data_IF_929552027822
#
_entry.id   IF_929552027822
#
_cell.length_a   1.000
_cell.length_b   1.000
_cell.length_c   1.000
_cell.angle_alpha   90.00
_cell.angle_beta   90.00
_cell.angle_gamma   90.00
#
_symmetry.space_group_name_H-M   'P 1'
#
loop_
_entity.id
_entity.type
_entity.pdbx_description
1 polymer ?
#
# COMPACT_ATOMS: atom_id res chain seq x y z
N UNK A 1 21.08 7.75 15.46
CA UNK A 1 19.90 7.03 15.61
C UNK A 1 20.19 5.90 15.95
N UNK A 2 19.88 5.01 16.78
CA UNK A 2 19.75 3.46 16.95
C UNK A 2 19.44 3.04 15.34
N UNK A 3 19.87 1.66 14.78
CA UNK A 3 18.60 1.40 13.47
C UNK A 3 17.63 0.38 14.45
N UNK A 4 16.58 0.93 13.83
CA UNK A 4 15.16 -0.17 13.98
C UNK A 4 15.92 -1.53 14.30
N UNK A 5 14.97 -2.23 15.27
CA UNK A 5 15.52 -3.77 15.72
C UNK A 5 14.55 -4.54 14.34
N UNK A 6 14.85 -5.68 14.21
CA UNK A 6 14.70 -6.39 13.06
C UNK A 6 13.21 -6.75 13.64
N UNK A 7 12.87 -6.73 14.74
CA UNK A 7 11.20 -6.69 15.38
C UNK A 7 10.62 -5.57 14.88
N UNK A 8 10.75 -4.35 14.71
CA UNK A 8 9.90 -3.36 14.54
C UNK A 8 9.62 -3.55 13.12
N UNK A 9 11.02 -3.35 12.43
CA UNK A 9 10.78 -3.57 10.17
C UNK A 9 9.51 -4.72 10.51
N UNK A 10 9.79 -5.73 11.31
CA UNK A 10 8.41 -6.90 10.51
C UNK A 10 7.60 -6.09 10.69
N UNK A 11 7.17 -6.05 12.16
CA UNK A 11 5.90 -5.37 12.63
C UNK A 11 5.25 -4.09 11.32
N UNK A 12 6.16 -3.80 11.42
CA UNK A 12 5.74 -2.34 9.95
C UNK A 12 5.54 -2.84 9.34
N UNK A 13 6.16 -4.01 8.24
CA UNK A 13 5.95 -4.46 7.03
C UNK A 13 4.40 -5.22 7.40
N UNK A 14 4.45 -6.54 8.62
CA UNK A 14 2.97 -6.69 8.77
C UNK A 14 1.51 -5.73 8.62
N UNK A 15 1.87 -4.43 9.21
CA UNK A 15 1.15 -3.58 9.12
C UNK A 15 0.67 -2.99 7.72
N UNK A 16 1.59 -2.97 7.09
CA UNK A 16 1.75 -2.63 5.51
C UNK A 16 0.28 -3.76 4.70
N UNK A 17 0.81 -4.44 5.04
CA UNK A 17 0.07 -5.94 4.42
C UNK A 17 -1.03 -6.04 5.40
N UNK A 18 -1.62 -5.54 6.41
CA UNK A 18 -2.85 -6.23 7.24
C UNK A 18 -4.03 -4.89 6.56
N UNK A 19 -2.79 -2.97 6.42
CA UNK A 19 -3.16 -2.05 5.92
C UNK A 19 -3.98 -1.82 4.29
N UNK A 20 -3.14 -3.04 3.78
CA UNK A 20 -3.73 -3.19 2.12
C UNK A 20 -2.38 -1.98 1.80
N UNK A 21 -1.50 -1.62 1.90
CA UNK A 21 -0.20 -1.03 1.28
C UNK A 21 -0.07 -1.75 0.56
N UNK A 22 0.50 -2.71 1.30
CA UNK A 22 1.51 -4.02 -0.12
C UNK A 22 0.77 -4.95 0.01
N UNK A 23 0.53 -6.21 -0.89
CA UNK A 23 0.21 -7.38 -1.95
C UNK A 23 0.81 -8.19 -0.22
N UNK A 24 0.57 -9.75 -0.23
CA UNK A 24 1.04 -10.84 0.14
C UNK A 24 2.29 -11.22 -0.50
N UNK A 25 2.86 -10.92 -1.65
CA UNK A 25 3.87 -11.60 -2.59
C UNK A 25 4.96 -10.47 -2.22
N UNK A 26 4.44 -8.68 -1.93
CA UNK A 26 5.31 -7.74 -1.86
C UNK A 26 6.34 -8.22 -0.10
N UNK A 27 4.62 -8.81 0.55
CA UNK A 27 5.06 -8.81 2.12
C UNK A 27 6.22 -10.19 1.80
N UNK A 28 5.76 -11.02 1.57
CA UNK A 28 6.67 -12.35 2.07
C UNK A 28 8.12 -12.12 0.95
N UNK A 29 8.62 -11.58 -0.21
CA UNK A 29 9.76 -11.12 -0.16
C UNK A 29 10.04 -9.82 0.10
N UNK A 30 9.56 -8.56 0.84
CA UNK A 30 10.86 -8.17 1.95
C UNK A 30 10.58 -8.45 2.94
N UNK A 31 9.81 -9.69 3.87
CA UNK A 31 10.39 -10.26 4.78
C UNK A 31 11.65 -11.38 5.05
N UNK A 32 11.85 -11.67 3.62
CA UNK A 32 12.77 -12.62 3.52
C UNK A 32 14.29 -11.75 2.99
N UNK A 33 14.23 -10.72 2.60
CA UNK A 33 15.14 -9.46 2.85
C UNK A 33 15.88 -9.43 3.81
N UNK A 34 14.66 -8.89 5.32
CA UNK A 34 14.90 -8.14 6.30
C UNK A 34 16.09 -9.67 6.96
N UNK A 35 15.25 -11.04 7.11
CA UNK A 35 15.91 -11.97 7.54
C UNK A 35 17.05 -12.33 7.12
N UNK A 36 17.03 -12.27 5.81
CA UNK A 36 18.52 -12.29 5.14
C UNK A 36 19.91 -11.52 5.56
N UNK A 37 19.20 -10.17 5.72
CA UNK A 37 19.97 -8.75 5.77
C UNK A 37 20.94 -9.21 7.63
N UNK A 38 19.79 -9.56 8.30
CA UNK A 38 19.68 -9.71 10.05
C UNK A 38 20.83 -11.24 9.51
N UNK A 39 20.82 -12.33 9.35
CA UNK A 39 21.75 -13.12 9.48
C UNK A 39 22.93 -13.06 8.91
N UNK A 40 23.45 -11.71 7.75
CA UNK A 40 24.18 -11.24 7.53
C UNK A 40 24.71 -10.53 8.32
N UNK A 41 24.35 -9.70 9.59
CA UNK A 41 24.78 -8.77 10.32
C UNK A 41 25.25 -9.95 11.33
N UNK A 42 24.67 -10.64 11.20
CA UNK A 42 24.92 -11.64 12.78
C UNK A 42 26.58 -12.58 12.68
N UNK A 43 26.78 -12.24 11.45
CA UNK A 43 28.02 -13.07 10.80
C UNK A 43 29.16 -12.59 10.85
N UNK A 44 29.03 -11.33 11.34
CA UNK A 44 30.07 -9.97 11.33
C UNK A 44 31.08 -9.62 12.80
N UNK A 45 30.07 -9.95 13.71
CA UNK A 45 31.01 -9.82 14.99
C UNK A 45 31.79 -11.85 15.42
N UNK A 46 33.12 -11.65 15.32
CA UNK A 46 33.52 -12.32 15.63
C UNK A 46 34.98 -12.63 15.12
N UNK A 47 35.52 -11.07 15.19
CA UNK A 47 37.45 -11.02 14.89
C UNK A 47 37.68 -9.82 15.45
N UNK A 48 38.37 -10.14 16.64
CA UNK A 48 39.66 -9.26 16.99
C UNK A 48 39.70 -8.02 18.12
N UNK A 49 40.05 -7.67 19.49
CA UNK A 49 40.09 -6.66 19.94
C UNK A 49 41.43 -5.80 19.41
N UNK A 50 41.28 -4.32 19.68
CA UNK A 50 42.20 -3.30 20.56
C UNK A 50 41.90 -2.34 19.78
N UNK A 51 41.57 -1.39 20.67
CA UNK A 51 41.87 0.27 21.11
C UNK A 51 42.07 1.36 20.40
N UNK A 52 42.04 2.51 20.67
CA UNK A 52 40.71 3.57 19.45
C UNK A 52 41.46 4.93 19.19
N UNK A 53 41.29 5.33 18.30
CA UNK A 53 41.38 6.71 17.99
C UNK A 53 40.33 7.23 16.33
N UNK A 54 39.38 8.45 17.10
CA UNK A 54 38.84 9.28 15.94
C UNK A 54 38.19 9.01 14.77
N UNK A 55 36.99 9.59 14.23
CA UNK A 55 36.44 10.85 14.84
C UNK A 55 35.11 10.88 13.99
N UNK A 56 34.22 11.77 14.59
CA UNK A 56 32.95 12.25 14.58
C UNK A 56 32.59 12.90 13.13
N UNK A 57 31.45 11.64 12.87
CA UNK A 57 31.23 12.49 11.43
C UNK A 57 29.49 12.42 11.83
N UNK A 58 28.51 13.06 11.39
CA UNK A 58 27.42 13.24 11.21
C UNK A 58 26.34 12.67 11.14
N UNK A 59 24.87 12.62 11.56
CA UNK A 59 23.98 11.99 11.60
C UNK A 59 23.19 11.75 10.33
N UNK A 60 22.89 10.34 10.35
CA UNK A 60 22.61 9.50 9.07
C UNK A 60 21.13 8.60 9.83
N UNK A 61 19.64 8.96 9.30
CA UNK A 61 18.69 8.19 9.64
C UNK A 61 18.71 6.66 9.24
N UNK A 62 18.63 5.64 9.83
CA UNK A 62 18.58 3.99 8.95
C UNK A 62 17.61 3.50 8.45
N UNK A 63 17.77 3.93 6.77
CA UNK A 63 16.73 3.37 5.54
C UNK A 63 17.28 1.87 5.27
N UNK A 64 15.73 1.26 4.72
CA UNK A 64 15.92 0.00 4.53
C UNK A 64 17.19 -0.29 3.00
N UNK A 65 18.27 -0.90 3.19
CA UNK A 65 18.98 -0.80 2.01
C UNK A 65 18.59 -2.20 1.63
N UNK A 66 18.00 -2.21 0.43
CA UNK A 66 18.26 -3.64 -0.78
C UNK A 66 19.37 -3.27 -0.72
N UNK A 67 20.31 -4.59 -0.20
CA UNK A 67 21.57 -5.01 -1.17
C UNK A 67 20.95 -5.98 -1.29
N UNK A 68 20.88 -6.17 -2.67
CA UNK A 68 21.12 -7.64 -3.81
C UNK A 68 22.07 -7.59 -4.53
N UNK A 69 23.08 -8.20 -4.18
CA UNK A 69 24.44 -8.65 -5.00
C UNK A 69 24.51 -9.95 -4.45
N UNK A 70 24.64 -10.80 -5.69
CA UNK A 70 24.93 -12.40 -6.41
C UNK A 70 23.57 -12.98 -5.71
N UNK A 71 23.35 -13.66 -6.92
CA UNK A 71 23.58 -14.88 -7.41
C UNK A 71 23.02 -16.36 -6.97
N UNK A 72 21.89 -16.73 -7.59
CA UNK A 72 21.24 -17.72 -8.38
C UNK A 72 20.42 -17.86 -9.61
N UNK A 73 21.29 -17.90 -10.43
CA UNK A 73 20.62 -18.36 -11.64
C UNK A 73 19.71 -19.61 -11.83
N UNK A 74 18.57 -19.23 -11.73
CA UNK A 74 17.52 -20.26 -11.93
C UNK A 74 17.07 -20.10 -13.48
N UNK A 75 17.95 -20.72 -14.43
CA UNK A 75 17.49 -21.01 -16.04
C UNK A 75 16.66 -21.38 -16.08
N UNK A 76 15.43 -21.17 -16.55
CA UNK A 76 14.21 -21.58 -17.50
C UNK A 76 13.95 -21.18 -18.60
N UNK A 77 14.25 -21.82 -19.96
CA UNK A 77 14.58 -21.55 -21.09
C UNK A 77 13.19 -22.35 -21.25
N UNK A 78 12.71 -20.96 -21.94
CA UNK A 78 11.10 -21.21 -22.75
C UNK A 78 11.79 -20.89 -23.93
N UNK A 79 11.14 -21.63 -25.33
CA UNK A 79 11.04 -21.87 -26.49
C UNK A 79 10.53 -20.78 -27.20
N UNK A 80 10.84 -19.86 -28.42
CA UNK A 80 10.54 -19.06 -29.13
C UNK A 80 9.30 -19.02 -29.71
N UNK A 81 8.27 -18.22 -29.77
CA UNK A 81 7.32 -17.83 -30.68
C UNK A 81 7.56 -16.71 -31.38
N UNK A 82 7.97 -16.51 -32.43
CA UNK A 82 7.91 -15.52 -32.72
C UNK A 82 6.38 -15.61 -34.42
N UNK A 83 5.40 -14.49 -34.21
CA UNK A 83 4.66 -13.65 -35.06
C UNK A 83 3.41 -12.66 -35.05
N UNK A 84 4.02 -11.89 -35.46
CA UNK A 84 3.77 -10.52 -36.18
C UNK A 84 2.24 -10.36 -35.76
N UNK A 85 1.66 -9.23 -35.46
CA UNK A 85 1.10 -8.22 -36.14
C UNK A 85 -0.53 -8.17 -35.53
N UNK A 86 -0.94 -7.40 -35.31
CA UNK A 86 -2.23 -6.87 -34.61
C UNK A 86 -2.73 -5.65 -33.83
N UNK A 87 -2.69 -4.69 -33.92
CA UNK A 87 -3.35 -3.20 -33.86
C UNK A 87 -4.54 -3.22 -33.03
N UNK A 88 -4.97 -3.28 -31.67
CA UNK A 88 -6.32 -2.63 -31.38
C UNK A 88 -7.66 -3.73 -31.67
N UNK A 89 -8.42 -4.43 -31.32
CA UNK A 89 -9.92 -4.82 -31.15
C UNK A 89 -10.16 -6.08 -30.70
N UNK A 90 -10.28 -5.54 -28.99
CA UNK A 90 -11.12 -5.97 -28.32
C UNK A 90 -10.99 -5.79 -26.92
N UNK A 91 -11.85 -4.74 -26.36
CA UNK A 91 -12.05 -4.57 -24.92
C UNK A 91 -13.18 -3.91 -24.97
N UNK A 92 -14.21 -5.22 -25.41
CA UNK A 92 -16.17 -5.14 -24.95
C UNK A 92 -16.17 -6.09 -24.02
N UNK A 93 -16.36 -5.97 -23.20
CA UNK A 93 -17.45 -7.07 -22.17
C UNK A 93 -16.92 -6.68 -20.76
N UNK A 94 -17.33 -6.08 -19.68
CA UNK A 94 -17.44 -6.07 -18.22
C UNK A 94 -16.56 -5.65 -17.83
N UNK A 95 -16.52 -4.28 -16.41
CA UNK A 95 -17.47 -4.59 -15.65
C UNK A 95 -17.30 -3.02 -15.29
N UNK A 96 -18.66 -2.39 -15.04
CA UNK A 96 -19.11 -0.71 -14.93
C UNK A 96 -18.52 -0.14 -13.46
N UNK A 97 -17.53 1.02 -13.95
CA UNK A 97 -17.83 2.23 -12.84
C UNK A 97 -16.90 3.41 -13.97
N UNK A 98 -17.47 3.96 -14.82
CA UNK A 98 -16.78 4.91 -15.70
C UNK A 98 -17.56 6.52 -15.51
N UNK A 99 -17.39 7.00 -14.33
CA UNK A 99 -18.16 8.30 -14.25
C UNK A 99 -17.18 9.40 -14.25
N UNK A 100 -16.59 9.52 -15.26
CA UNK A 100 -15.42 10.83 -15.76
C UNK A 100 -14.21 11.16 -15.11
N UNK A 101 -13.24 11.26 -16.30
CA UNK A 101 -12.29 12.41 -16.52
C UNK A 101 -11.42 12.37 -17.81
N UNK A 102 -12.04 13.27 -18.73
CA UNK A 102 -11.39 13.83 -19.93
C UNK A 102 -10.31 14.37 -19.92
N UNK A 103 -9.33 14.43 -20.97
CA UNK A 103 -8.37 15.42 -20.91
C UNK A 103 -7.22 14.52 -21.33
N UNK A 104 -6.24 14.08 -22.20
CA UNK A 104 -5.64 14.57 -22.86
C UNK A 104 -4.77 13.63 -23.97
N UNK A 105 -4.71 13.14 -25.07
CA UNK A 105 -3.55 12.93 -26.06
C UNK A 105 -4.13 13.52 -27.01
N UNK A 106 -3.05 14.44 -27.65
CA UNK A 106 -2.95 15.25 -28.83
C UNK A 106 -1.80 14.65 -29.52
N UNK A 107 -1.40 14.76 -30.91
CA UNK A 107 -0.03 14.49 -31.81
C UNK A 107 0.52 12.73 -31.61
N UNK A 108 0.48 11.90 -32.68
CA UNK A 108 1.60 12.25 -33.43
C UNK A 108 0.98 12.21 -35.14
N UNK A 109 1.23 12.98 -36.28
CA UNK A 109 1.05 13.28 -37.82
C UNK A 109 2.11 12.64 -38.04
N UNK A 110 1.94 11.24 -39.03
CA UNK A 110 3.13 11.81 -40.01
C UNK A 110 4.62 10.94 -40.11
N UNK A 111 5.41 10.51 -41.43
CA UNK A 111 4.80 10.17 -42.50
C UNK A 111 6.39 9.42 -43.24
N UNK A 112 5.73 8.48 -44.23
CA UNK A 112 6.61 8.00 -45.52
C UNK A 112 8.20 7.44 -45.26
N UNK A 113 8.69 6.72 -45.45
CA UNK A 113 8.73 5.30 -46.72
C UNK A 113 10.47 5.85 -46.82
N UNK A 114 11.54 4.79 -46.81
CA UNK A 114 12.03 4.17 -47.69
C UNK A 114 13.13 3.17 -47.20
N UNK A 115 13.48 2.57 -48.63
CA UNK A 115 13.83 1.11 -48.24
C UNK A 115 15.56 0.93 -48.34
N UNK A 116 16.24 -0.18 -48.05
CA UNK A 116 17.13 -1.03 -48.18
C UNK A 116 18.16 -0.29 -48.52
N UNK A 117 19.94 -0.79 -47.79
CA UNK A 117 20.40 -2.02 -48.40
C UNK A 117 21.91 -2.40 -47.94
N UNK A 118 21.86 -3.33 -47.32
CA UNK A 118 23.86 -3.35 -46.52
C UNK A 118 24.01 -4.00 -48.03
N UNK A 119 25.76 -4.54 -48.19
CA UNK A 119 26.29 -5.02 -46.99
C UNK A 119 28.42 -4.34 -47.50
N UNK A 120 28.77 -4.09 -45.80
CA UNK A 120 30.32 -4.90 -45.77
C UNK A 120 31.36 -3.85 -46.13
N UNK A 121 32.31 -3.40 -45.34
CA UNK A 121 33.41 -3.53 -45.73
C UNK A 121 34.19 -3.46 -44.04
N UNK A 122 35.04 -4.13 -43.81
CA UNK A 122 35.61 -4.37 -42.26
C UNK A 122 37.05 -4.06 -43.24
N UNK A 123 38.45 -3.28 -42.70
CA UNK A 123 39.21 -3.80 -41.91
C UNK A 123 39.73 -2.80 -40.65
N UNK A 124 40.15 -3.49 -40.05
CA UNK A 124 41.06 -3.23 -39.10
C UNK A 124 41.33 -2.97 -37.24
N UNK A 125 41.74 -3.38 -36.57
CA UNK A 125 41.59 -3.72 -35.13
C UNK A 125 42.45 -2.41 -35.04
N UNK A 126 42.12 -1.33 -33.75
CA UNK A 126 42.90 -0.70 -33.08
C UNK A 126 42.56 -1.38 -31.38
N UNK A 127 42.98 -2.06 -30.97
CA UNK A 127 43.64 -2.07 -29.65
C UNK A 127 43.80 -1.46 -28.92
N UNK A 128 43.24 -0.07 -28.97
CA UNK A 128 43.35 0.97 -27.66
C UNK A 128 42.94 0.48 -26.48
N UNK A 129 44.14 -0.15 -25.18
CA UNK A 129 43.60 -0.27 -23.92
C UNK A 129 42.60 1.17 -23.41
N UNK A 130 41.26 1.24 -23.69
CA UNK A 130 40.55 1.87 -22.48
C UNK A 130 39.85 1.00 -20.93
N UNK A 131 41.15 1.09 -20.32
CA UNK A 131 41.22 0.69 -19.54
C UNK A 131 40.09 1.59 -18.23
N UNK A 132 41.12 3.04 -18.31
CA UNK A 132 40.48 4.06 -17.38
C UNK A 132 38.76 4.64 -17.97
N UNK A 133 38.18 4.43 -19.71
CA UNK A 133 36.80 4.69 -19.49
C UNK A 133 35.88 3.60 -19.02
N UNK A 134 36.56 2.72 -18.69
CA UNK A 134 35.46 1.45 -18.00
C UNK A 134 35.41 1.61 -16.75
N UNK A 135 36.12 1.93 -15.88
CA UNK A 135 36.05 1.97 -14.15
C UNK A 135 35.06 3.29 -13.81
N UNK A 136 35.53 4.59 -14.81
CA UNK A 136 34.57 5.49 -15.11
C UNK A 136 32.93 5.34 -14.98
N UNK A 137 32.80 4.98 -16.08
CA UNK A 137 31.34 3.97 -16.43
C UNK A 137 30.63 3.50 -15.55
N UNK A 138 31.77 2.19 -15.13
CA UNK A 138 31.22 1.81 -13.77
C UNK A 138 31.27 1.92 -12.12
N UNK A 139 32.02 3.04 -11.95
CA UNK A 139 31.63 3.97 -11.39
C UNK A 139 30.36 5.11 -11.44
N UNK A 140 30.05 5.94 -12.56
CA UNK A 140 28.37 6.52 -12.84
C UNK A 140 27.80 5.58 -12.33
N UNK A 141 27.86 4.12 -13.08
CA UNK A 141 26.39 3.17 -12.84
C UNK A 141 25.84 3.03 -11.77
N UNK A 142 27.33 2.74 -10.61
CA UNK A 142 26.97 1.91 -9.68
C UNK A 142 26.27 3.46 -9.04
N UNK A 143 26.82 4.81 -8.50
CA UNK A 143 26.31 5.91 -8.50
C UNK A 143 24.23 6.29 -8.67
N UNK A 144 24.33 5.79 -10.09
CA UNK A 144 23.06 6.00 -9.97
C UNK A 144 22.03 4.85 -9.97
N UNK A 145 22.63 3.85 -9.45
CA UNK A 145 21.74 2.64 -9.03
C UNK A 145 21.11 3.22 -7.86
N UNK A 146 22.67 3.84 -6.96
CA UNK A 146 21.87 3.79 -5.81
C UNK A 146 21.10 5.12 -5.42
N UNK A 147 21.63 6.54 -6.54
CA UNK A 147 20.20 7.04 -6.43
C UNK A 147 18.80 6.56 -6.51
N UNK A 148 18.81 5.97 -7.49
CA UNK A 148 17.73 4.83 -8.04
C UNK A 148 16.68 4.26 -6.48
N UNK A 149 17.61 3.62 -6.26
CA UNK A 149 17.30 3.19 -4.94
C UNK A 149 16.87 3.69 -3.48
N UNK A 150 17.40 4.96 -3.45
CA UNK A 150 16.82 5.79 -2.45
C UNK A 150 15.66 6.58 -3.06
N UNK A 151 15.28 7.44 -3.79
CA UNK A 151 14.06 7.94 -4.52
C UNK A 151 12.94 6.59 -4.68
N UNK A 152 13.30 5.56 -5.17
CA UNK A 152 12.38 4.57 -5.07
C UNK A 152 12.00 4.50 -3.32
N UNK A 153 13.02 4.13 -2.23
CA UNK A 153 12.20 3.78 -0.99
C UNK A 153 11.46 5.29 -1.26
N UNK A 154 12.28 6.73 -0.71
CA UNK A 154 11.30 7.19 -0.45
C UNK A 154 9.81 7.28 -1.26
N UNK A 155 9.95 7.50 -1.95
CA UNK A 155 8.78 7.42 -2.91
C UNK A 155 7.54 6.42 -2.03
N UNK A 156 7.99 5.09 -1.75
CA UNK A 156 7.13 3.90 -1.48
C UNK A 156 7.33 4.44 -0.02
N UNK A 157 8.03 5.11 0.61
CA UNK A 157 7.65 5.73 2.20
C UNK A 157 6.26 6.48 2.44
N UNK A 158 7.03 7.22 0.97
CA UNK A 158 5.56 8.63 1.19
C UNK A 158 4.35 8.15 0.86
N UNK A 159 4.31 7.11 -0.19
CA UNK A 159 2.65 6.60 -0.09
C UNK A 159 2.42 5.59 0.63
N UNK A 160 3.03 4.69 1.18
CA UNK A 160 2.66 4.24 2.54
C UNK A 160 2.49 5.13 3.63
N UNK A 161 3.05 6.07 3.70
CA UNK A 161 2.93 7.77 4.92
C UNK A 161 1.26 8.23 4.51
N UNK A 162 0.88 8.31 3.32
CA UNK A 162 -0.18 8.55 2.72
C UNK A 162 -1.18 7.57 3.08
N UNK A 163 -1.08 6.38 2.40
CA UNK A 163 -1.95 5.68 2.93
C UNK A 163 -2.44 5.12 4.61
N UNK A 164 -1.70 5.41 5.12
CA UNK A 164 -2.11 4.82 6.91
C UNK A 164 -2.33 5.73 7.10
N UNK A 165 -2.07 7.41 7.01
CA UNK A 165 -2.47 8.54 7.57
C UNK A 165 -4.04 8.85 6.98
N UNK A 166 -4.15 8.22 5.69
CA UNK A 166 -5.95 8.30 5.29
C UNK A 166 -6.86 7.92 6.39
N UNK A 167 -8.45 8.15 6.07
CA UNK A 167 -9.27 8.12 6.74
C UNK A 167 -9.40 6.51 6.96
N UNK A 168 -9.74 5.68 8.13
CA UNK A 168 -9.94 4.21 7.72
C UNK A 168 -11.15 3.70 6.51
N UNK A 169 -12.02 4.43 6.78
CA UNK A 169 -13.70 3.96 5.57
C UNK A 169 -12.89 4.32 4.34
N UNK A 170 -12.70 5.44 3.94
CA UNK A 170 -12.00 5.59 2.49
C UNK A 170 -10.82 5.00 2.25
N UNK A 171 -9.93 4.73 2.99
CA UNK A 171 -8.95 3.54 2.90
C UNK A 171 -9.28 2.32 2.57
N UNK A 172 -10.61 1.70 3.23
CA UNK A 172 -11.27 0.44 3.03
C UNK A 172 -11.90 0.81 1.81
N UNK A 173 -12.61 1.53 1.68
CA UNK A 173 -13.39 2.11 -0.13
C UNK A 173 -12.15 1.75 -1.06
N UNK A 174 -10.71 2.16 -1.11
CA UNK A 174 -9.97 2.11 -1.82
C UNK A 174 -8.93 1.50 -2.25
N UNK A 175 -8.96 0.02 -0.89
CA UNK A 175 -7.78 -1.20 -0.97
C UNK A 175 -8.21 -2.08 -1.81
N UNK A 176 -9.07 -2.05 -2.53
CA UNK A 176 -9.12 -2.82 -3.56
C UNK A 176 -8.38 -2.83 -5.16
N UNK A 177 -8.53 -1.08 -5.07
CA UNK A 177 -8.00 -0.66 -5.93
C UNK A 177 -6.61 -0.46 -6.07
N UNK A 178 -6.10 -0.26 -4.55
CA UNK A 178 -4.47 0.07 -4.53
C UNK A 178 -3.67 -1.42 -4.43
N UNK A 179 -4.51 -2.34 -3.99
CA UNK A 179 -3.96 -4.11 -4.26
C UNK A 179 -3.90 -4.21 -5.69
N UNK A 180 -5.31 -3.76 -6.58
CA UNK A 180 -4.98 -3.79 -8.43
C UNK A 180 -3.44 -3.23 -8.91
N UNK A 181 -3.54 -1.89 -8.21
CA UNK A 181 -2.48 -1.04 -9.37
C UNK A 181 -1.07 -1.74 -8.44
N UNK A 182 -0.79 -2.12 -7.19
CA UNK A 182 0.57 -2.31 -6.53
C UNK A 182 0.97 -3.61 -7.52
N UNK A 183 -0.22 -5.21 -8.27
CA UNK A 183 0.23 -6.23 -9.29
C UNK A 183 0.25 -5.09 -10.35
N UNK A 184 -0.58 -4.27 -10.76
CA UNK A 184 -0.51 -3.52 -12.29
C UNK A 184 0.97 -2.88 -12.11
N UNK A 185 1.99 -2.41 -11.44
CA UNK A 185 3.02 -1.55 -10.96
C UNK A 185 4.17 -2.69 -11.30
N UNK A 186 4.05 -3.84 -10.64
CA UNK A 186 5.08 -4.75 -10.52
C UNK A 186 5.20 -4.98 -11.85
N UNK A 187 4.45 -5.71 -12.72
CA UNK A 187 4.11 -6.36 -14.13
C UNK A 187 4.50 -4.94 -15.04
N UNK A 188 4.26 -3.77 -14.90
CA UNK A 188 4.68 -3.04 -15.89
C UNK A 188 6.33 -2.63 -16.19
N UNK A 189 6.54 -2.43 -14.62
CA UNK A 189 8.13 -2.35 -14.77
C UNK A 189 9.35 -3.46 -14.51
N UNK A 190 8.51 -4.79 -14.61
CA UNK A 190 9.69 -5.92 -14.93
C UNK A 190 9.99 -5.35 -16.73
N UNK A 191 11.25 -5.43 -16.58
CA UNK A 191 12.23 -4.96 -17.69
C UNK A 191 13.53 -5.81 -17.62
N UNK A 192 13.92 -6.60 -18.82
CA UNK A 192 14.74 -7.42 -19.15
C UNK A 192 15.33 -6.70 -20.02
N UNK A 193 15.53 -5.76 -20.50
CA UNK A 193 15.59 -5.34 -21.93
C UNK A 193 17.35 -4.62 -22.35
N UNK A 194 17.82 -4.34 -21.14
CA UNK A 194 18.96 -3.85 -20.98
C UNK A 194 20.51 -4.49 -21.16
N UNK A 195 21.55 -4.24 -21.30
CA UNK A 195 22.72 -4.98 -21.26
C UNK A 195 23.21 -5.74 -20.14
N UNK A 196 22.97 -5.14 -19.53
CA UNK A 196 23.65 -5.38 -17.75
C UNK A 196 22.86 -5.50 -16.74
N UNK A 197 22.86 -5.89 -15.89
CA UNK A 197 21.49 -6.33 -14.88
C UNK A 197 21.37 -4.77 -13.69
N UNK A 198 22.56 -4.41 -13.60
CA UNK A 198 22.45 -2.70 -13.25
C UNK A 198 21.68 -2.10 -13.98
N UNK A 199 22.10 -1.97 -14.89
CA UNK A 199 21.26 -1.41 -15.75
C UNK A 199 19.60 -1.53 -15.66
N UNK A 200 18.98 -3.18 -15.96
CA UNK A 200 17.66 -3.67 -15.94
C UNK A 200 17.08 -2.67 -14.46
N UNK A 201 17.93 -3.03 -13.26
CA UNK A 201 17.74 -2.97 -11.98
C UNK A 201 17.43 -1.03 -11.48
N UNK A 202 18.07 -0.06 -12.22
CA UNK A 202 17.91 1.08 -12.50
C UNK A 202 16.42 1.67 -13.32
N UNK A 203 16.80 1.01 -14.47
CA UNK A 203 15.01 0.69 -14.91
C UNK A 203 13.82 0.71 -14.40
N UNK A 204 13.96 -0.55 -13.25
CA UNK A 204 12.84 -1.01 -12.83
C UNK A 204 12.77 -0.02 -11.58
N UNK A 205 13.56 0.85 -11.19
CA UNK A 205 13.08 1.14 -10.04
C UNK A 205 12.84 2.68 -9.82
N UNK A 206 13.37 3.04 -11.32
CA UNK A 206 12.92 4.78 -11.99
C UNK A 206 11.54 4.28 -12.69
N UNK A 207 10.91 3.35 -13.08
CA UNK A 207 9.37 2.87 -13.08
C UNK A 207 8.88 2.59 -12.26
N UNK A 208 9.22 1.75 -11.14
CA UNK A 208 8.17 2.19 -9.88
C UNK A 208 7.99 2.96 -9.29
N UNK A 209 8.90 4.18 -9.26
CA UNK A 209 9.16 5.64 -8.66
C UNK A 209 8.18 6.47 -9.27
N UNK A 210 8.61 6.42 -10.65
CA UNK A 210 7.42 6.69 -11.14
C UNK A 210 6.18 7.03 -11.29
N UNK A 211 5.54 5.76 -11.32
CA UNK A 211 4.47 4.97 -11.16
C UNK A 211 4.01 5.29 -9.57
N UNK A 212 4.59 5.61 -8.64
CA UNK A 212 4.35 5.63 -7.17
C UNK A 212 4.28 7.07 -7.04
N UNK A 213 4.80 8.25 -7.83
CA UNK A 213 4.43 9.23 -7.72
C UNK A 213 3.31 10.00 -8.23
N UNK A 214 2.80 9.35 -9.45
CA UNK A 214 2.13 9.58 -9.90
C UNK A 214 0.43 9.16 -9.16
N UNK A 215 0.29 7.67 -8.23
CA UNK A 215 -0.33 6.92 -7.80
C UNK A 215 -0.43 8.23 -6.17
N UNK A 216 0.32 8.82 -6.08
CA UNK A 216 0.25 9.41 -5.01
C UNK A 216 -0.95 10.31 -4.83
N UNK A 217 -0.36 11.49 -6.10
CA UNK A 217 -1.01 12.55 -6.68
C UNK A 217 -2.67 12.01 -6.54
N UNK A 218 -3.11 10.98 -7.02
CA UNK A 218 -4.20 10.04 -7.28
C UNK A 218 -4.96 9.66 -5.86
N UNK A 219 -4.19 9.59 -5.45
CA UNK A 219 -4.40 9.19 -3.81
C UNK A 219 -5.41 10.40 -3.12
N UNK A 220 -4.19 11.33 -3.00
CA UNK A 220 -4.63 12.29 -2.35
C UNK A 220 -5.92 12.96 -2.86
N UNK A 221 -6.39 12.96 -4.28
CA UNK A 221 -7.11 13.81 -5.18
C UNK A 221 -8.15 12.65 -4.56
N UNK A 222 -8.47 11.47 -4.75
CA UNK A 222 -9.51 10.52 -4.32
C UNK A 222 -9.95 10.57 -2.99
N UNK A 223 -9.25 10.95 -2.16
CA UNK A 223 -8.96 11.04 -0.41
C UNK A 223 -10.06 12.33 -0.23
N UNK A 224 -9.84 13.38 -1.13
CA UNK A 224 -10.91 14.65 -0.03
C UNK A 224 -12.23 14.36 -1.33
N UNK A 225 -11.73 13.81 -2.53
CA UNK A 225 -13.82 13.23 -3.50
C UNK A 225 -14.34 12.17 -2.49
N UNK A 226 -13.83 11.84 -2.64
CA UNK A 226 -14.39 10.19 -1.46
C UNK A 226 -14.64 10.22 -0.29
N UNK A 227 -14.35 11.28 0.81
CA UNK A 227 -14.31 11.38 1.90
C UNK A 227 -15.91 11.60 2.73
N UNK A 228 -16.49 12.78 1.77
CA UNK A 228 -18.24 12.95 1.97
C UNK A 228 -19.10 11.48 1.93
N UNK A 229 -18.98 10.83 0.83
CA UNK A 229 -19.89 10.08 0.28
C UNK A 229 -19.49 9.02 0.81
N UNK A 230 -18.41 8.11 1.41
CA UNK A 230 -17.77 7.10 2.03
C UNK A 230 -18.27 7.48 3.58
N UNK A 231 -18.40 8.80 4.07
CA UNK A 231 -19.30 8.50 5.36
C UNK A 231 -20.71 8.76 5.62
N UNK A 232 -20.42 9.54 4.31
CA UNK A 232 -22.58 9.57 4.55
C UNK A 232 -23.13 8.02 4.14
N UNK A 233 -22.34 7.04 3.45
CA UNK A 233 -22.61 5.73 2.90
C UNK A 233 -22.67 5.22 4.41
N UNK A 234 -21.24 5.15 5.21
CA UNK A 234 -21.02 4.48 6.60
C UNK A 234 -22.34 4.90 7.43
N UNK A 235 -22.58 6.41 7.55
CA UNK A 235 -23.94 6.77 8.98
C UNK A 235 -25.25 6.42 7.96
N UNK A 236 -25.35 6.06 6.97
CA UNK A 236 -26.92 5.48 6.69
C UNK A 236 -26.53 4.04 7.07
N UNK A 237 -25.80 3.07 6.69
CA UNK A 237 -25.83 1.61 7.67
C UNK A 237 -25.95 1.99 9.04
N UNK A 238 -24.88 3.10 9.47
CA UNK A 238 -25.34 2.97 10.82
C UNK A 238 -26.58 3.53 11.40
N UNK A 239 -26.83 3.88 10.69
CA UNK A 239 -28.79 4.58 11.14
C UNK A 239 -29.79 3.43 10.83
N UNK A 240 -29.56 2.59 10.05
CA UNK A 240 -30.25 1.10 9.69
C UNK A 240 -29.88 0.08 11.08
N UNK A 241 -28.47 0.07 11.34
CA UNK A 241 -27.94 -0.81 12.30
C UNK A 241 -28.64 -0.57 13.45
N UNK A 242 -28.34 0.90 14.04
CA UNK A 242 -29.33 1.46 15.59
C UNK A 242 -30.70 1.11 14.94
N UNK A 243 -31.59 1.19 14.48
CA UNK A 243 -32.86 0.78 14.04
C UNK A 243 -33.02 -0.60 14.25
N UNK A 244 -32.01 -1.64 13.81
CA UNK A 244 -32.59 -3.17 13.84
C UNK A 244 -31.94 -3.52 15.45
N UNK A 245 -30.84 -2.86 15.91
CA UNK A 245 -30.32 -3.47 17.44
C UNK A 245 -31.44 -2.54 18.31
N UNK A 246 -32.52 -1.33 17.95
CA UNK A 246 -33.19 -1.20 18.61
C UNK A 246 -34.87 -2.20 18.51
N UNK A 247 -34.56 -2.29 17.37
CA UNK A 247 -36.31 -3.77 17.06
C UNK A 247 -36.18 -4.67 17.90
N UNK A 248 -34.22 -5.67 17.85
CA UNK A 248 -33.92 -6.63 18.53
C UNK A 248 -33.89 -6.58 19.89
N UNK A 249 -33.65 -5.24 20.36
CA UNK A 249 -33.71 -5.12 21.69
C UNK A 249 -35.46 -4.92 22.58
N UNK A 250 -36.04 -4.19 21.64
CA UNK A 250 -37.51 -4.51 21.62
C UNK A 250 -38.04 -5.85 21.90
N UNK A 251 -37.99 -6.59 21.04
CA UNK A 251 -38.11 -7.90 20.65
C UNK A 251 -37.93 -8.96 21.30
N UNK A 252 -36.66 -8.51 22.47
CA UNK A 252 -36.37 -9.31 23.49
C UNK A 252 -36.82 -8.49 24.95
N UNK A 253 -36.66 -7.90 24.73
CA UNK A 253 -37.46 -7.14 26.12
C UNK A 253 -39.15 -7.79 25.79
N UNK A 254 -39.85 -7.86 25.12
CA UNK A 254 -41.27 -8.59 24.95
C UNK A 254 -41.33 -9.81 25.01
N UNK A 255 -40.45 -10.52 25.14
CA UNK A 255 -40.23 -12.03 24.92
C UNK A 255 -40.18 -12.32 26.95
N UNK A 256 -40.00 -11.05 27.24
CA UNK A 256 -39.80 -11.58 28.99
C UNK A 256 -41.19 -11.78 29.54
N UNK A 257 -41.27 -12.13 30.65
CA UNK A 257 -42.90 -12.45 30.68
C UNK A 257 -42.82 -10.91 32.11
N UNK A 258 -44.00 -10.65 32.00
CA UNK A 258 -44.66 -9.72 32.82
C UNK A 258 -44.04 -9.23 33.94
N UNK A 259 -44.25 -10.70 35.27
CA UNK A 259 -43.77 -10.55 36.33
C UNK A 259 -42.40 -10.07 36.28
N UNK A 260 -41.80 -10.02 35.32
CA UNK A 260 -39.92 -9.92 35.00
C UNK A 260 -39.74 -8.25 34.83
N UNK A 261 -40.57 -8.35 33.82
CA UNK A 261 -40.58 -7.08 33.17
C UNK A 261 -41.47 -5.39 34.08
N UNK A 262 -41.81 -6.02 34.84
CA UNK A 262 -42.44 -5.15 36.19
C UNK A 262 -41.61 -4.67 37.07
N UNK A 263 -40.10 -5.73 37.38
CA UNK A 263 -39.13 -5.86 38.26
C UNK A 263 -38.26 -4.86 37.68
N UNK A 264 -38.36 -5.10 35.97
CA UNK A 264 -36.89 -4.33 35.57
C UNK A 264 -36.86 -2.98 34.80
N UNK A 265 -38.53 -2.48 34.57
CA UNK A 265 -39.16 -1.36 34.44
C UNK A 265 -38.51 -0.13 34.63
N UNK A 266 -37.93 0.24 35.95
CA UNK A 266 -37.49 1.35 36.59
C UNK A 266 -35.86 1.42 35.65
N UNK A 267 -35.45 -0.03 36.08
CA UNK A 267 -33.68 0.07 35.70
C UNK A 267 -34.00 0.28 34.02
N UNK A 268 -35.02 0.01 33.09
CA UNK A 268 -34.30 -0.27 32.01
C UNK A 268 -34.86 1.30 31.34
N UNK A 269 -35.48 1.85 31.94
CA UNK A 269 -36.35 3.42 31.81
C UNK A 269 -34.62 4.73 32.57
N UNK A 270 -34.72 3.97 33.20
CA UNK A 270 -32.97 4.72 33.73
C UNK A 270 -32.17 4.78 32.93
N UNK A 271 -31.58 3.36 32.29
CA UNK A 271 -30.65 2.91 31.53
C UNK A 271 -30.56 3.54 30.23
N UNK A 272 -31.81 3.71 29.35
CA UNK A 272 -32.25 5.03 28.33
C UNK A 272 -31.88 5.95 28.20
N UNK A 273 -32.48 6.79 29.74
CA UNK A 273 -31.45 8.36 29.30
C UNK A 273 -30.13 8.00 29.92
N UNK A 274 -29.70 7.14 30.81
CA UNK A 274 -27.92 7.18 30.63
C UNK A 274 -27.83 7.59 29.25
N UNK A 275 -27.92 5.86 28.83
CA UNK A 275 -27.46 5.78 27.19
C UNK A 275 -27.08 6.65 26.45
N UNK A 276 -28.50 7.56 26.27
CA UNK A 276 -28.53 9.03 25.42
C UNK A 276 -27.38 10.33 26.12
N UNK A 277 -27.68 10.31 27.44
CA UNK A 277 -26.51 11.58 27.71
C UNK A 277 -25.46 10.74 27.68
N UNK A 278 -24.65 9.29 27.60
CA UNK A 278 -23.75 9.07 27.66
C UNK A 278 -23.21 9.34 26.19
N UNK A 279 -24.11 8.77 25.24
CA UNK A 279 -23.80 8.96 23.70
C UNK A 279 -23.75 10.41 23.37
N UNK A 280 -24.51 11.84 23.86
CA UNK A 280 -24.42 12.88 23.65
C UNK A 280 -23.48 13.33 24.38
N UNK A 281 -22.75 13.29 25.04
CA UNK A 281 -22.16 14.16 25.86
C UNK A 281 -20.40 13.77 25.36
N UNK A 282 -20.02 13.02 23.78
CA UNK A 282 -18.96 13.25 24.04
C UNK A 282 -18.73 14.42 23.23
N UNK A 283 -17.39 14.84 23.09
CA UNK A 283 -16.80 16.17 22.18
C UNK A 283 -17.34 16.38 21.21
N UNK A 284 -17.45 17.24 20.17
CA UNK A 284 -17.92 17.22 18.46
C UNK A 284 -16.47 16.72 17.67
N UNK A 285 -16.80 15.72 17.07
CA UNK A 285 -16.19 15.25 15.99
C UNK A 285 -15.30 16.97 14.87
N UNK A 286 -14.59 16.75 14.20
CA UNK A 286 -14.31 17.81 13.18
C UNK A 286 -15.76 18.19 12.55
N UNK A 287 -16.52 16.93 12.20
CA UNK A 287 -17.69 17.43 11.24
C UNK A 287 -18.76 16.80 11.72
N UNK A 288 -19.78 17.67 11.49
CA UNK A 288 -21.44 17.07 11.87
C UNK A 288 -21.79 15.14 11.63
N UNK A 289 -20.97 14.99 10.36
CA UNK A 289 -21.08 13.45 9.92
C UNK A 289 -20.81 12.45 11.00
N UNK A 290 -19.25 12.87 11.26
CA UNK A 290 -18.54 12.22 12.44
C UNK A 290 -19.15 12.15 13.40
N UNK A 291 -19.46 13.22 14.18
CA UNK A 291 -20.17 13.27 15.34
C UNK A 291 -21.43 12.53 15.51
N UNK A 292 -22.21 12.31 14.24
CA UNK A 292 -23.45 11.30 14.24
C UNK A 292 -23.04 10.09 14.21
N UNK A 293 -21.99 9.60 13.34
CA UNK A 293 -21.24 8.31 13.26
C UNK A 293 -20.89 8.22 14.52
N UNK A 294 -20.41 8.26 15.50
CA UNK A 294 -20.20 8.56 16.58
C UNK A 294 -21.00 8.01 17.67
N UNK A 295 -21.88 8.94 17.54
CA UNK A 295 -23.17 8.48 18.52
C UNK A 295 -23.68 7.83 18.17
N UNK A 296 -24.27 7.21 17.02
CA UNK A 296 -24.99 6.26 16.35
C UNK A 296 -23.88 4.78 16.80
N UNK A 297 -22.88 4.91 16.87
CA UNK A 297 -21.79 3.52 17.03
C UNK A 297 -22.15 3.05 18.52
N UNK A 298 -21.92 4.36 19.64
CA UNK A 298 -22.01 4.14 21.02
C UNK A 298 -23.93 3.78 21.27
N UNK A 299 -24.41 4.19 20.61
CA UNK A 299 -26.16 3.76 20.67
C UNK A 299 -26.21 2.15 20.45
N UNK A 300 -25.54 1.87 19.18
CA UNK A 300 -25.42 0.70 18.50
C UNK A 300 -24.70 -0.47 19.82
N UNK A 301 -23.87 0.26 20.25
CA UNK A 301 -23.19 -0.65 21.26
C UNK A 301 -23.38 -1.12 22.39
N UNK A 302 -24.61 0.26 23.30
CA UNK A 302 -25.02 -0.12 24.43
C UNK A 302 -26.42 -0.71 24.43
N UNK A 303 -27.23 -0.87 23.33
CA UNK A 303 -28.38 -1.26 23.10
C UNK A 303 -27.99 -2.84 22.75
N UNK A 304 -26.64 -2.78 22.13
CA UNK A 304 -26.38 -4.76 21.86
C UNK A 304 -26.06 -5.15 23.69
N UNK A 305 -25.33 -4.57 23.88
CA UNK A 305 -25.35 -5.16 25.54
C UNK A 305 -26.37 -5.19 25.88
N UNK A 306 -27.60 -4.31 26.29
CA UNK A 306 -28.44 -4.54 26.96
C UNK A 306 -29.19 -5.39 26.61
N UNK A 307 -29.42 -5.63 25.33
CA UNK A 307 -30.15 -6.74 24.30
C UNK A 307 -29.50 -8.02 25.43
N UNK A 308 -28.51 -8.46 25.40
CA UNK A 308 -27.48 -9.20 25.71
C UNK A 308 -27.54 -9.60 27.45
N UNK A 309 -27.88 -8.33 27.82
CA UNK A 309 -28.43 -8.90 29.54
C UNK A 309 -29.95 -9.07 29.86
N UNK A 310 -30.76 -8.92 28.74
CA UNK A 310 -32.06 -8.97 28.82
C UNK A 310 -32.28 -10.62 28.38
N UNK A 311 -31.74 -10.72 27.60
CA UNK A 311 -31.88 -12.21 27.02
C UNK A 311 -31.49 -13.01 28.17
N UNK A 312 -30.96 -12.84 29.17
CA UNK A 312 -31.02 -14.01 30.46
C UNK A 312 -32.37 -13.65 31.31
N UNK A 313 -33.08 -12.73 30.96
CA UNK A 313 -34.89 -13.31 31.30
C UNK A 313 -35.53 -13.77 30.61
N UNK A 314 -35.21 -14.30 29.36
CA UNK A 314 -36.55 -14.96 28.53
C UNK A 314 -36.60 -16.47 29.52
N UNK A 315 -37.56 -17.17 29.28
CA UNK A 315 -37.82 -18.28 29.95
C UNK A 315 -38.02 -19.29 28.49
#
# INVERSE_FOLDING_TARGET
MSKPSLTNELTRLYELLEKGAITQEEYEEHKALLLNQARGASSKSDEYSSDPTQTKSAGEVPQIIINQSSSAAASSSATAVAKNGGCLKSILAAIGFLVVLGVILKACHGDEKAAASTPASEPAAQTVTNTDSQEDAQENIQAVLQSAKQENAAANDEINTLWTNMDVDVRNHLKPQQLAWNRQKKKQCQSNQYPTPEQNQIEYLSCETDMTHTRISELETLQNQLYTEVKEAKLQKLKQEADDSFETLQTTWDAIPESIKDQLSSNVKSWTKSADNECDSEKPADTDVQTDINRLTCKIKLMKAKTKELEGYKI
#
